data_IF_281580205715
#
_entry.id   IF_281580205715
#
_cell.length_a   1.000
_cell.length_b   1.000
_cell.length_c   1.000
_cell.angle_alpha   90.00
_cell.angle_beta   90.00
_cell.angle_gamma   90.00
#
_symmetry.space_group_name_H-M   'P 1'
#
loop_
_entity.id
_entity.type
_entity.pdbx_description
1 polymer ?
#
# COMPACT_ATOMS: atom_id res chain seq x y z
N UNK A 1 -21.59 -29.00 -20.94
CA UNK A 1 -22.31 -27.75 -20.47
C UNK A 1 -21.32 -26.58 -19.75
N UNK A 2 -21.50 -25.71 -20.26
CA UNK A 2 -20.47 -24.62 -19.52
C UNK A 2 -20.43 -24.37 -18.52
N UNK A 3 -19.30 -24.12 -17.74
CA UNK A 3 -18.45 -23.68 -16.95
C UNK A 3 -18.35 -22.36 -16.64
N UNK A 4 -19.83 -21.62 -16.75
CA UNK A 4 -19.51 -20.07 -16.64
C UNK A 4 -18.56 -19.65 -16.01
N UNK A 5 -16.94 -18.91 -16.12
CA UNK A 5 -16.17 -18.26 -14.79
C UNK A 5 -16.44 -17.08 -14.81
N UNK A 6 -17.82 -16.60 -13.90
CA UNK A 6 -18.35 -15.59 -13.62
C UNK A 6 -17.48 -15.48 -12.11
N UNK A 7 -16.80 -14.97 -11.96
CA UNK A 7 -16.26 -15.13 -10.33
C UNK A 7 -17.21 -14.45 -9.65
N UNK A 8 -17.75 -14.89 -8.35
CA UNK A 8 -18.52 -14.54 -7.36
C UNK A 8 -18.63 -13.25 -7.06
N UNK A 9 -19.55 -12.29 -7.43
CA UNK A 9 -20.00 -11.21 -7.39
C UNK A 9 -18.95 -10.77 -5.37
N UNK A 10 -18.54 -10.51 -4.95
CA UNK A 10 -17.43 -10.61 -3.53
C UNK A 10 -18.77 -9.72 -3.22
N UNK A 11 -19.14 -10.09 -2.08
CA UNK A 11 -20.13 -9.03 -1.13
C UNK A 11 -19.01 -8.05 -0.34
N UNK A 12 -19.69 -6.67 -0.41
CA UNK A 12 -18.81 -5.99 0.12
C UNK A 12 -19.41 -5.14 0.96
N UNK A 13 -18.59 -4.18 1.93
CA UNK A 13 -19.29 -2.97 2.61
C UNK A 13 -18.75 -2.19 2.70
N UNK A 14 -19.21 -0.98 2.58
CA UNK A 14 -18.49 0.64 2.26
C UNK A 14 -19.59 1.52 3.19
N UNK A 15 -18.48 2.78 3.73
CA UNK A 15 -18.95 4.31 4.16
C UNK A 15 -19.85 4.47 2.74
N UNK A 16 -21.42 4.86 2.67
CA UNK A 16 -22.06 5.28 1.84
C UNK A 16 -22.65 7.02 1.92
N UNK A 17 -22.30 7.39 3.21
CA UNK A 17 -23.05 8.83 3.91
C UNK A 17 -22.27 8.98 4.97
N UNK A 18 -21.32 10.40 5.42
CA UNK A 18 -20.77 10.79 6.66
C UNK A 18 -21.87 11.93 6.97
N UNK A 19 -22.32 12.16 8.35
CA UNK A 19 -22.94 13.29 8.39
C UNK A 19 -21.81 14.13 9.78
N UNK A 20 -21.85 15.07 9.72
CA UNK A 20 -21.46 16.30 10.76
C UNK A 20 -21.87 16.69 11.51
N UNK A 21 -22.47 17.01 12.63
CA UNK A 21 -23.56 18.21 13.31
C UNK A 21 -22.37 18.98 13.99
N UNK A 22 -22.37 19.91 14.27
CA UNK A 22 -21.19 20.93 14.70
C UNK A 22 -22.04 22.24 15.10
N UNK A 23 -21.99 23.00 16.19
CA UNK A 23 -22.17 24.20 16.70
C UNK A 23 -21.94 25.08 16.92
N UNK A 24 -21.73 26.71 16.00
CA UNK A 24 -20.98 27.59 15.86
C UNK A 24 -21.50 28.98 16.78
N UNK A 25 -21.90 28.46 17.43
CA UNK A 25 -22.84 29.62 18.55
C UNK A 25 -22.08 29.07 19.81
N UNK A 26 -20.63 28.28 19.78
CA UNK A 26 -20.47 27.90 21.08
C UNK A 26 -18.84 28.72 21.12
N UNK A 27 -19.01 29.77 21.44
CA UNK A 27 -17.75 30.55 21.38
C UNK A 27 -16.22 30.57 22.08
N UNK A 28 -16.20 29.03 22.32
CA UNK A 28 -14.95 28.71 22.80
C UNK A 28 -14.25 27.93 21.95
N UNK A 29 -14.85 27.73 20.49
CA UNK A 29 -14.62 26.90 19.48
C UNK A 29 -13.98 27.59 17.91
N UNK A 30 -15.29 28.34 17.89
CA UNK A 30 -15.75 29.42 17.07
C UNK A 30 -15.93 30.87 17.52
N UNK A 31 -15.05 31.54 16.87
CA UNK A 31 -14.40 32.65 17.28
C UNK A 31 -15.35 33.80 16.02
N UNK A 32 -16.50 34.55 16.56
CA UNK A 32 -16.84 35.51 15.30
C UNK A 32 -17.47 35.04 14.20
N UNK A 33 -17.95 33.80 14.40
CA UNK A 33 -19.24 32.94 13.46
C UNK A 33 -19.96 33.63 12.90
N UNK A 34 -19.73 33.84 11.65
CA UNK A 34 -20.73 34.27 10.90
C UNK A 34 -21.87 33.07 10.52
N UNK A 35 -23.12 33.70 11.15
CA UNK A 35 -24.58 32.66 11.29
C UNK A 35 -24.24 32.05 12.65
N UNK A 36 -24.08 32.07 13.83
CA UNK A 36 -24.12 31.17 14.81
C UNK A 36 -24.92 30.27 15.19
N UNK A 37 -25.50 28.80 15.41
CA UNK A 37 -26.33 28.12 15.17
C UNK A 37 -25.74 26.11 15.08
N UNK A 38 -26.42 25.92 15.10
CA UNK A 38 -26.49 24.13 14.78
C UNK A 38 -26.30 24.21 12.95
N UNK A 39 -25.24 23.44 12.34
CA UNK A 39 -25.27 22.98 11.30
C UNK A 39 -24.60 21.70 10.79
N UNK A 40 -25.10 21.35 9.56
CA UNK A 40 -25.10 19.77 9.52
C UNK A 40 -24.44 19.87 8.31
N UNK A 41 -22.99 19.01 7.91
CA UNK A 41 -22.00 18.75 6.67
C UNK A 41 -22.38 17.35 6.29
N UNK A 42 -22.69 17.36 5.26
CA UNK A 42 -22.62 15.53 4.69
C UNK A 42 -22.36 15.43 3.36
N UNK A 43 -21.59 14.26 3.51
CA UNK A 43 -20.93 13.68 1.75
C UNK A 43 -22.05 13.46 1.14
N UNK A 44 -22.32 13.80 -0.40
CA UNK A 44 -22.89 12.76 -1.42
C UNK A 44 -21.94 11.98 -2.03
N UNK A 45 -22.95 10.82 -2.09
CA UNK A 45 -22.75 9.83 -2.86
C UNK A 45 -21.15 8.98 -2.91
N UNK A 46 -20.64 8.88 -1.51
CA UNK A 46 -19.30 8.46 -0.72
C UNK A 46 -19.49 6.64 -1.03
N UNK A 47 -18.67 6.61 -1.69
CA UNK A 47 -17.99 5.22 -1.26
C UNK A 47 -16.74 4.73 -1.38
N UNK A 48 -16.08 5.24 0.86
CA UNK A 48 -15.09 4.96 1.21
C UNK A 48 -15.45 3.69 2.35
N UNK A 49 -14.27 3.04 2.56
CA UNK A 49 -13.54 2.06 3.37
C UNK A 49 -13.72 1.00 2.80
N UNK A 50 -14.37 0.48 1.40
CA UNK A 50 -15.10 -0.56 0.75
C UNK A 50 -13.94 -1.92 1.38
N UNK A 51 -14.89 -2.84 1.71
CA UNK A 51 -14.07 -3.74 2.36
C UNK A 51 -14.76 -5.24 1.96
N UNK A 52 -14.55 -6.06 1.85
CA UNK A 52 -14.97 -7.72 1.73
C UNK A 52 -15.97 -7.90 2.91
N UNK A 53 -16.95 -8.63 2.71
CA UNK A 53 -17.63 -8.69 3.81
C UNK A 53 -16.74 -9.80 4.77
N UNK A 54 -17.45 -9.95 6.03
CA UNK A 54 -16.32 -10.65 7.18
C UNK A 54 -15.22 -10.39 7.57
N UNK A 55 -14.93 -9.06 7.02
CA UNK A 55 -13.22 -8.79 7.28
C UNK A 55 -13.26 -7.63 8.35
N UNK A 56 -12.29 -6.67 8.94
CA UNK A 56 -12.19 -5.46 9.47
C UNK A 56 -11.22 -5.02 8.28
N UNK A 57 -11.85 -3.54 8.58
CA UNK A 57 -10.69 -2.52 7.78
C UNK A 57 -10.05 -1.98 8.52
N UNK A 58 -8.54 -1.92 7.64
CA UNK A 58 -7.34 -1.15 8.56
C UNK A 58 -6.72 -0.85 7.58
N UNK A 59 -6.27 1.07 8.63
CA UNK A 59 -5.67 2.23 7.41
C UNK A 59 -4.95 2.67 8.33
N UNK A 60 -3.75 2.63 8.47
CA UNK A 60 -2.97 3.62 9.30
C UNK A 60 -2.45 5.01 8.57
N UNK A 61 -2.31 5.17 7.15
CA UNK A 61 -2.50 6.33 6.38
C UNK A 61 -3.64 6.82 6.79
N UNK A 62 -3.27 8.47 6.44
CA UNK A 62 -4.62 9.38 7.20
C UNK A 62 -5.75 9.29 5.51
N UNK A 63 -6.88 9.50 6.01
CA UNK A 63 -7.80 9.24 4.66
C UNK A 63 -8.81 10.52 5.39
N UNK A 64 -9.42 11.46 3.96
CA UNK A 64 -9.46 13.12 3.78
C UNK A 64 -10.70 13.00 3.26
N UNK A 65 -12.05 12.75 4.22
CA UNK A 65 -13.17 12.75 3.76
C UNK A 65 -14.10 14.20 3.75
N UNK A 66 -13.64 14.97 2.34
CA UNK A 66 -14.84 16.70 2.05
C UNK A 66 -16.11 16.26 2.07
N UNK A 67 -17.17 17.48 2.75
CA UNK A 67 -18.35 16.96 3.12
C UNK A 67 -18.19 19.35 2.42
N UNK A 68 -20.28 19.35 2.14
CA UNK A 68 -20.65 20.29 2.02
C UNK A 68 -21.33 20.46 2.87
N UNK A 69 -21.60 21.94 4.14
CA UNK A 69 -22.28 22.32 4.91
C UNK A 69 -23.58 22.34 4.21
N UNK A 70 -24.94 22.17 5.12
CA UNK A 70 -26.25 22.36 4.81
C UNK A 70 -26.59 23.57 4.10
N UNK A 71 -26.08 24.75 4.65
CA UNK A 71 -25.91 25.99 3.84
C UNK A 71 -25.38 25.89 2.62
N UNK A 72 -24.70 24.93 2.07
CA UNK A 72 -23.65 25.23 0.63
C UNK A 72 -22.51 26.24 0.83
N UNK A 73 -22.50 26.56 1.67
CA UNK A 73 -21.27 27.75 2.00
C UNK A 73 -19.90 27.82 2.51
N UNK A 74 -20.39 26.14 3.40
CA UNK A 74 -18.71 26.06 3.97
C UNK A 74 -18.60 24.41 3.73
N UNK A 75 -17.09 24.52 3.20
CA UNK A 75 -16.71 23.09 3.03
C UNK A 75 -15.35 22.77 4.00
N UNK A 76 -15.82 21.34 5.02
CA UNK A 76 -15.64 20.94 5.82
C UNK A 76 -14.82 19.53 5.33
N UNK A 77 -13.66 19.49 5.93
CA UNK A 77 -12.72 18.05 6.00
C UNK A 77 -12.12 17.44 7.32
N UNK A 78 -13.11 16.58 7.32
CA UNK A 78 -12.78 15.52 7.97
C UNK A 78 -11.52 14.63 7.85
N UNK A 79 -10.60 13.94 8.61
CA UNK A 79 -9.37 13.92 8.56
C UNK A 79 -9.61 12.49 9.49
N UNK A 80 -9.02 11.14 9.25
CA UNK A 80 -9.15 10.60 9.64
C UNK A 80 -7.87 9.05 9.67
N UNK A 81 -7.16 8.43 10.81
CA UNK A 81 -5.83 7.98 10.84
C UNK A 81 -6.40 6.90 12.04
N UNK A 82 -5.64 5.92 11.32
CA UNK A 82 -5.30 4.61 12.64
C UNK A 82 -6.33 3.81 12.66
N UNK A 83 -7.29 3.61 11.78
CA UNK A 83 -8.38 3.04 11.70
C UNK A 83 -8.18 1.91 11.55
N UNK A 84 -9.60 1.05 12.51
CA UNK A 84 -9.86 -0.21 12.33
C UNK A 84 -11.23 -0.24 12.60
N UNK A 85 -11.86 -0.55 11.37
CA UNK A 85 -13.51 -0.97 11.52
C UNK A 85 -14.21 -2.30 11.32
N UNK A 86 -14.95 -2.24 11.62
CA UNK A 86 -15.78 -3.61 10.88
C UNK A 86 -17.51 -3.55 10.79
N UNK A 87 -18.14 -3.08 10.06
CA UNK A 87 -19.62 -3.09 9.35
C UNK A 87 -19.74 -4.35 8.84
N UNK A 88 -20.66 -5.27 9.46
CA UNK A 88 -21.06 -6.36 8.75
C UNK A 88 -19.68 -7.55 9.13
N UNK A 89 -20.24 -8.93 8.48
CA UNK A 89 -21.12 -9.42 9.34
C UNK A 89 -20.05 -10.07 10.63
N UNK A 90 -20.29 -9.59 12.12
CA UNK A 90 -19.78 -9.61 13.28
C UNK A 90 -20.30 -11.17 13.78
N UNK A 91 -19.36 -11.89 14.40
CA UNK A 91 -19.47 -12.75 14.88
C UNK A 91 -19.21 -13.09 16.63
N UNK A 92 -20.29 -12.77 17.39
CA UNK A 92 -19.98 -12.50 19.06
C UNK A 92 -18.85 -12.51 19.87
N UNK A 93 -17.85 -12.30 19.84
CA UNK A 93 -16.72 -11.98 20.29
C UNK A 93 -15.69 -10.91 20.59
N UNK A 94 -16.49 -9.55 20.42
CA UNK A 94 -15.88 -8.65 20.32
C UNK A 94 -14.32 -8.65 19.88
N UNK A 95 -14.29 -9.41 19.18
CA UNK A 95 -12.74 -9.43 18.01
C UNK A 95 -12.95 -9.41 16.46
N UNK A 96 -12.08 -8.34 16.45
CA UNK A 96 -12.25 -8.02 14.81
C UNK A 96 -12.14 -9.18 13.90
N UNK A 97 -12.56 -9.40 12.71
CA UNK A 97 -12.27 -10.10 12.02
C UNK A 97 -11.32 -10.01 11.17
N UNK A 98 -10.03 -11.06 10.03
CA UNK A 98 -9.16 -10.93 9.28
C UNK A 98 -9.19 -9.62 8.91
N UNK A 99 -7.96 -8.47 9.18
CA UNK A 99 -7.73 -7.24 8.82
C UNK A 99 -7.55 -6.90 7.07
N UNK A 100 -8.42 -6.29 6.52
CA UNK A 100 -8.26 -5.38 5.22
C UNK A 100 -7.33 -4.38 5.37
N UNK A 101 -6.00 -4.84 4.49
CA UNK A 101 -5.72 -3.46 4.22
C UNK A 101 -6.49 -2.32 3.22
N UNK A 102 -5.84 -1.34 3.73
CA UNK A 102 -6.47 -0.11 2.71
C UNK A 102 -5.06 -0.02 1.56
N UNK A 103 -5.38 0.60 0.29
CA UNK A 103 -4.70 0.30 -0.90
C UNK A 103 -3.40 1.81 -0.76
N UNK A 104 -3.43 2.51 0.65
CA UNK A 104 -2.29 3.63 0.56
C UNK A 104 -1.25 2.89 1.38
N UNK A 105 -1.75 2.01 2.25
CA UNK A 105 -0.79 1.79 3.44
C UNK A 105 -0.15 0.48 2.47
N UNK A 106 -0.56 -0.20 1.75
CA UNK A 106 0.20 -1.44 0.74
C UNK A 106 1.01 -0.49 -0.35
N UNK A 107 0.75 0.43 -0.73
CA UNK A 107 1.52 1.37 -1.64
C UNK A 107 2.84 1.97 -0.51
N UNK A 108 2.67 2.55 0.77
CA UNK A 108 3.71 2.70 1.13
C UNK A 108 4.20 1.60 1.79
N UNK A 109 4.00 0.57 1.88
CA UNK A 109 4.65 -0.66 2.18
C UNK A 109 5.78 -0.99 1.00
N UNK A 110 5.22 -0.95 0.13
CA UNK A 110 5.17 -1.54 -1.40
C UNK A 110 6.72 -0.45 -1.82
N UNK A 111 6.68 0.69 -1.27
CA UNK A 111 7.56 1.72 -2.08
C UNK A 111 8.86 1.68 -0.77
N UNK A 112 8.88 1.86 0.39
CA UNK A 112 9.77 1.23 1.37
C UNK A 112 10.46 -0.38 1.15
N UNK A 113 9.84 -1.30 0.46
CA UNK A 113 10.79 -2.46 -0.03
C UNK A 113 11.58 -2.51 -1.34
N UNK A 114 10.50 -1.80 -2.12
CA UNK A 114 11.36 -1.56 -3.53
C UNK A 114 12.89 -1.58 -3.46
N UNK A 115 13.08 -0.52 -2.99
CA UNK A 115 14.81 0.12 -2.58
C UNK A 115 15.76 -1.22 -2.13
N UNK A 116 15.14 -2.14 -1.01
CA UNK A 116 15.63 -2.96 -0.89
C UNK A 116 15.92 -4.14 -1.58
N UNK A 117 14.36 -4.59 -2.32
CA UNK A 117 14.49 -5.60 -3.22
C UNK A 117 15.61 -5.52 -4.17
N UNK A 118 15.41 -4.06 -4.95
CA UNK A 118 16.33 -4.07 -5.93
C UNK A 118 17.81 -3.67 -5.25
N UNK A 119 18.02 -3.42 -4.36
CA UNK A 119 19.73 -3.26 -3.88
C UNK A 119 20.00 -4.61 -3.39
N UNK A 120 18.86 -5.89 -3.08
CA UNK A 120 19.34 -7.06 -3.14
C UNK A 120 19.71 -8.14 -4.27
N UNK A 121 19.19 -7.48 -5.53
CA UNK A 121 19.30 -8.00 -6.83
C UNK A 121 20.09 -8.12 -7.41
N UNK A 122 20.49 -6.57 -7.18
CA UNK A 122 21.91 -5.76 -7.73
C UNK A 122 23.12 -6.12 -7.04
N UNK A 123 23.16 -6.28 -5.47
CA UNK A 123 24.28 -7.05 -4.41
C UNK A 123 24.27 -8.58 -5.14
N UNK A 124 23.76 -9.05 -5.31
CA UNK A 124 23.50 -10.47 -5.86
C UNK A 124 24.16 -10.94 -7.37
N UNK A 125 23.75 -9.73 -7.85
CA UNK A 125 24.64 -9.70 -8.90
C UNK A 125 26.26 -9.37 -9.35
N UNK A 126 26.24 -8.60 -8.08
CA UNK A 126 28.50 -7.72 -8.27
C UNK A 126 28.77 -9.40 -7.57
N UNK A 127 27.89 -9.72 -6.08
CA UNK A 127 28.79 -11.02 -5.87
C UNK A 127 29.06 -11.87 -7.11
N UNK A 128 27.68 -12.34 -7.72
CA UNK A 128 28.07 -13.65 -8.85
C UNK A 128 29.47 -13.29 -9.64
N UNK A 129 28.90 -12.16 -10.59
CA UNK A 129 30.12 -11.15 -11.35
C UNK A 129 31.09 -11.72 -10.60
N UNK A 130 31.85 -11.10 -9.73
CA UNK A 130 33.29 -11.12 -9.26
C UNK A 130 33.10 -12.56 -8.74
N UNK A 131 32.71 -13.31 -8.63
CA UNK A 131 32.66 -14.61 -8.37
C UNK A 131 33.06 -15.59 -9.47
N UNK A 132 32.55 -15.18 -10.22
CA UNK A 132 33.03 -16.32 -12.01
C UNK A 132 34.06 -15.67 -12.27
N UNK A 133 34.49 -14.24 -12.35
CA UNK A 133 35.42 -13.51 -12.73
C UNK A 133 36.85 -13.81 -12.05
N UNK A 134 36.71 -14.23 -10.57
CA UNK A 134 38.00 -14.56 -10.06
C UNK A 134 38.30 -15.97 -10.06
N UNK A 135 36.55 -17.16 -10.44
CA UNK A 135 37.24 -18.26 -10.95
C UNK A 135 37.97 -18.29 -12.07
N UNK A 136 37.78 -17.66 -13.01
CA UNK A 136 37.98 -17.82 -14.10
C UNK A 136 39.34 -16.84 -14.34
N UNK A 137 39.85 -16.11 -13.61
CA UNK A 137 41.07 -15.53 -13.88
C UNK A 137 41.78 -17.17 -12.84
N UNK A 138 41.70 -17.64 -12.01
CA UNK A 138 42.17 -18.34 -11.25
C UNK A 138 42.83 -19.90 -12.57
N UNK A 139 41.48 -20.15 -13.09
CA UNK A 139 41.51 -21.33 -14.07
C UNK A 139 42.75 -20.40 -14.98
N UNK A 140 42.60 -19.95 -15.67
CA UNK A 140 43.32 -19.22 -16.72
C UNK A 140 44.59 -18.95 -16.39
N UNK A 141 45.12 -18.39 -15.18
CA UNK A 141 46.57 -18.31 -14.38
C UNK A 141 47.51 -19.97 -14.51
N UNK A 142 46.38 -20.91 -14.67
CA UNK A 142 46.63 -22.08 -14.00
C UNK A 142 46.85 -22.71 -15.26
N UNK A 143 47.11 -22.48 -16.60
CA UNK A 143 47.42 -23.01 -17.97
C UNK A 143 48.67 -23.61 -18.19
N UNK A 144 48.61 -24.70 -18.12
CA UNK A 144 50.13 -25.14 -18.14
C UNK A 144 50.83 -24.50 -19.40
N UNK A 145 51.85 -23.90 -19.22
CA UNK A 145 53.17 -23.69 -20.30
C UNK A 145 52.92 -25.04 -21.13
N UNK A 146 52.43 -25.35 -22.38
CA UNK A 146 52.51 -26.16 -23.15
C UNK A 146 54.62 -25.97 -23.38
N UNK A 147 55.25 -27.07 -22.80
CA UNK A 147 56.44 -26.94 -23.28
C UNK A 147 56.49 -26.39 -25.17
N UNK A 148 57.14 -25.45 -25.17
CA UNK A 148 57.30 -24.94 -26.44
C UNK A 148 58.19 -26.10 -27.33
N UNK A 149 57.38 -27.02 -28.28
CA UNK A 149 58.22 -27.99 -28.68
C UNK A 149 59.31 -27.92 -29.80
N UNK A 150 60.78 -27.79 -29.34
CA UNK A 150 61.91 -27.15 -29.97
C UNK A 150 62.45 -27.89 -30.60
N UNK A 151 61.68 -29.02 -31.43
CA UNK A 151 62.25 -30.09 -32.26
C UNK A 151 61.83 -29.78 -33.53
N UNK A 152 61.45 -28.71 -33.70
CA UNK A 152 60.95 -27.76 -35.58
C UNK A 152 62.36 -27.51 -35.88
N UNK A 153 63.57 -27.47 -36.01
CA UNK A 153 64.62 -26.44 -36.23
C UNK A 153 65.86 -27.35 -36.30
N UNK A 154 65.73 -28.86 -35.95
CA UNK A 154 67.44 -29.21 -35.75
C UNK A 154 67.16 -30.13 -37.53
N UNK A 155 66.65 -30.06 -38.25
CA UNK A 155 66.54 -30.26 -39.66
C UNK A 155 66.38 -29.27 -41.05
N UNK A 156 67.24 -27.97 -40.62
CA UNK A 156 67.11 -27.62 -42.09
C UNK A 156 68.56 -26.78 -41.91
#
# INVERSE_FOLDING_TARGET
MGSDGKAKETEVWKINKVQLVYDTSEVTHFNSAYNPGKHTASTHRLSALVTPAGRSYVCAAQQTLTMISSDHQKGITVSIYDIQIQPFDIKSDFVFSEPYKCITDQREQLEQMLPLVLGLILGLIIVLTVSVYHFHLKLSAQQPQLPRDRSLYKNM
#
